data_IF_109894207636
#
_entry.id   IF_109894207636
#
_cell.length_a   1.000
_cell.length_b   1.000
_cell.length_c   1.000
_cell.angle_alpha   90.00
_cell.angle_beta   90.00
_cell.angle_gamma   90.00
#
_symmetry.space_group_name_H-M   'P 1'
#
loop_
_entity.id
_entity.type
_entity.pdbx_description
1 polymer ?
#
# COMPACT_ATOMS: atom_id res chain seq x y z
N UNK A 1 13.23 0.74 16.45
CA UNK A 1 12.20 -0.54 15.00
C UNK A 1 13.49 -0.38 14.31
N UNK A 2 13.14 0.77 13.58
CA UNK A 2 14.55 1.50 11.97
C UNK A 2 15.70 1.04 12.29
N UNK A 3 16.03 1.85 13.30
CA UNK A 3 17.83 2.03 14.05
C UNK A 3 17.99 0.37 14.17
N UNK A 4 17.48 -0.63 14.45
CA UNK A 4 18.18 -1.68 14.57
C UNK A 4 18.03 -2.18 13.10
N UNK A 5 16.71 -2.34 12.56
CA UNK A 5 16.82 -2.77 10.93
C UNK A 5 18.38 -2.36 9.90
N UNK A 6 18.46 -1.03 10.29
CA UNK A 6 19.88 -0.20 9.93
C UNK A 6 21.47 -0.68 10.91
N UNK A 7 21.34 -1.33 11.76
CA UNK A 7 22.36 -2.08 12.44
C UNK A 7 22.67 -3.20 11.81
N UNK A 8 21.52 -4.28 11.85
CA UNK A 8 21.69 -5.62 11.13
C UNK A 8 22.31 -5.48 9.58
N UNK A 9 21.39 -4.59 9.24
CA UNK A 9 22.30 -3.66 7.79
C UNK A 9 23.47 -3.64 7.38
N UNK A 10 24.33 -2.49 8.61
CA UNK A 10 25.26 -2.02 8.10
C UNK A 10 25.90 -3.46 8.23
N UNK A 11 26.12 -4.10 9.27
CA UNK A 11 26.73 -5.78 9.70
C UNK A 11 27.14 -6.30 8.25
N UNK A 12 26.32 -6.87 7.64
CA UNK A 12 25.92 -7.60 6.69
C UNK A 12 26.73 -7.00 5.42
N UNK A 13 26.67 -5.27 5.26
CA UNK A 13 27.38 -4.84 4.19
C UNK A 13 29.11 -4.83 4.08
N UNK A 14 29.22 -4.56 5.68
CA UNK A 14 31.01 -4.60 5.99
C UNK A 14 31.44 -6.14 5.19
N UNK A 15 30.60 -7.22 4.83
CA UNK A 15 31.21 -8.98 4.70
C UNK A 15 30.77 -8.71 3.72
N UNK A 16 30.32 -8.08 2.72
CA UNK A 16 29.43 -8.53 1.42
C UNK A 16 30.09 -7.13 -0.03
N UNK A 17 29.94 -8.17 -1.01
CA UNK A 17 30.89 -7.22 -2.18
C UNK A 17 29.64 -6.25 -3.00
N UNK A 18 29.85 -4.91 -3.01
CA UNK A 18 28.50 -4.08 -3.28
C UNK A 18 27.06 -4.80 -3.96
N UNK A 19 27.58 -5.29 -5.06
CA UNK A 19 26.05 -6.10 -5.94
C UNK A 19 25.44 -6.42 -4.87
N UNK A 20 25.96 -7.56 -3.90
CA UNK A 20 25.07 -8.14 -3.23
C UNK A 20 24.25 -7.87 -1.92
N UNK A 21 24.87 -6.91 -2.03
CA UNK A 21 24.45 -5.61 -0.78
C UNK A 21 23.57 -5.49 -1.59
N UNK A 22 23.07 -4.50 -2.62
CA UNK A 22 22.14 -3.59 -3.14
C UNK A 22 20.98 -4.69 -3.43
N UNK A 23 21.48 -6.18 -3.57
CA UNK A 23 20.35 -7.16 -4.22
C UNK A 23 19.83 -7.20 -2.56
N UNK A 24 20.13 -7.84 -1.58
CA UNK A 24 19.44 -7.28 -0.61
C UNK A 24 18.99 -6.49 0.29
N UNK A 25 19.17 -5.83 0.17
CA UNK A 25 18.36 -4.36 0.20
C UNK A 25 16.87 -3.96 -0.23
N UNK A 26 17.45 -4.20 -1.51
CA UNK A 26 16.18 -4.41 -2.45
C UNK A 26 15.27 -5.38 -2.18
N UNK A 27 15.59 -6.28 -2.14
CA UNK A 27 15.00 -7.58 -1.39
C UNK A 27 13.98 -7.69 -0.13
N UNK A 28 14.48 -6.65 0.99
CA UNK A 28 14.08 -6.17 2.21
C UNK A 28 13.32 -5.11 2.05
N UNK A 29 13.38 -4.41 1.16
CA UNK A 29 12.31 -3.14 0.50
C UNK A 29 11.25 -3.69 -0.49
N UNK A 30 11.39 -4.67 -0.97
CA UNK A 30 10.18 -5.16 -1.66
C UNK A 30 9.41 -6.14 -0.27
N UNK A 31 10.14 -6.88 0.78
CA UNK A 31 9.16 -7.59 1.47
C UNK A 31 8.81 -6.24 2.88
N UNK A 32 9.38 -5.18 2.35
CA UNK A 32 8.52 -3.87 3.91
C UNK A 32 7.43 -3.79 2.88
N UNK A 33 7.76 -3.56 1.63
CA UNK A 33 6.45 -2.64 1.06
C UNK A 33 5.04 -3.50 0.97
N UNK A 34 5.22 -5.27 0.92
CA UNK A 34 4.68 -6.22 1.07
C UNK A 34 3.93 -6.08 2.08
N UNK A 35 4.50 -6.06 3.12
CA UNK A 35 4.02 -6.41 4.29
C UNK A 35 2.74 -4.84 4.38
N UNK A 36 3.48 -3.48 3.77
CA UNK A 36 2.69 -2.51 3.86
C UNK A 36 1.58 -2.60 3.36
N UNK A 37 1.42 -3.44 1.97
CA UNK A 37 0.42 -3.36 0.75
C UNK A 37 -0.51 -4.77 1.91
N UNK A 38 -0.20 -5.47 2.32
CA UNK A 38 -1.20 -6.64 3.46
C UNK A 38 -1.51 -5.65 4.41
N UNK A 39 -0.74 -5.18 4.86
CA UNK A 39 -1.69 -4.14 6.29
C UNK A 39 -2.92 -3.36 5.63
N UNK A 40 -2.71 -2.80 4.17
CA UNK A 40 -3.44 -1.83 4.07
C UNK A 40 -5.18 -2.71 3.14
N UNK A 41 -4.49 -3.67 2.64
CA UNK A 41 -5.79 -4.09 1.81
C UNK A 41 -6.08 -5.60 2.70
N UNK A 42 -5.39 -6.17 3.58
CA UNK A 42 -5.99 -7.14 4.04
C UNK A 42 -5.45 -7.54 5.30
N UNK A 43 -5.73 -6.20 5.81
CA UNK A 43 -5.29 -6.07 7.69
C UNK A 43 -6.46 -6.04 8.92
N UNK A 44 -7.49 -6.99 7.57
CA UNK A 44 -8.71 -8.10 8.82
C UNK A 44 -9.42 -6.79 9.54
N UNK A 45 -10.53 -7.12 10.00
CA UNK A 45 -11.73 -6.18 10.38
C UNK A 45 -11.78 -5.11 11.54
N UNK A 46 -10.46 -5.27 11.85
CA UNK A 46 -10.09 -3.73 13.08
C UNK A 46 -9.32 -2.97 12.32
N UNK A 47 -8.87 -3.05 10.72
CA UNK A 47 -8.57 -2.34 10.30
C UNK A 47 -9.03 -1.25 9.14
N UNK A 48 -9.34 -0.24 9.92
CA UNK A 48 -10.62 1.06 9.20
C UNK A 48 -9.46 2.07 8.65
N UNK A 49 -9.70 2.47 7.46
CA UNK A 49 -9.65 4.14 7.28
C UNK A 49 -10.58 4.91 6.49
N UNK A 50 -10.12 6.47 6.66
CA UNK A 50 -10.62 7.15 6.32
C UNK A 50 -10.23 8.00 4.91
N UNK A 51 -10.25 9.06 4.06
CA UNK A 51 -9.68 9.26 2.84
C UNK A 51 -8.38 9.98 3.84
N UNK A 52 -8.73 11.18 4.89
CA UNK A 52 -8.04 12.14 5.05
C UNK A 52 -6.44 11.33 5.97
N UNK A 53 -6.45 9.99 5.72
CA UNK A 53 -5.57 9.03 6.59
C UNK A 53 -4.29 8.79 5.51
N UNK A 54 -4.85 8.92 3.38
CA UNK A 54 -3.89 8.95 2.57
C UNK A 54 -2.63 9.65 3.22
N UNK A 55 -3.25 11.62 3.77
CA UNK A 55 -2.06 11.92 3.08
C UNK A 55 -0.37 12.02 4.46
N UNK A 56 -1.19 10.99 5.41
CA UNK A 56 -0.13 10.61 6.82
C UNK A 56 0.28 8.69 5.74
N UNK A 57 -0.32 8.37 5.44
CA UNK A 57 -0.07 7.03 4.76
C UNK A 57 1.19 7.80 3.52
N UNK A 58 1.01 9.16 2.49
CA UNK A 58 2.54 8.89 1.63
C UNK A 58 3.17 9.63 2.72
N UNK A 59 3.43 10.66 3.45
CA UNK A 59 4.38 11.09 4.26
C UNK A 59 5.02 10.06 4.89
N UNK A 60 4.43 8.60 6.02
CA UNK A 60 5.69 7.84 5.94
C UNK A 60 5.75 6.67 4.71
N UNK A 61 5.04 6.09 3.59
CA UNK A 61 6.23 6.08 2.59
C UNK A 61 6.95 6.80 2.11
N UNK A 62 6.86 8.17 2.28
CA UNK A 62 7.96 9.29 1.76
C UNK A 62 9.43 8.78 2.63
N UNK A 63 9.31 8.91 4.06
CA UNK A 63 10.06 8.44 4.84
C UNK A 63 11.10 7.31 4.83
N UNK A 64 9.84 5.93 4.33
CA UNK A 64 10.41 4.66 4.24
C UNK A 64 11.63 4.75 2.87
N UNK A 65 10.69 5.30 1.96
CA UNK A 65 11.49 5.73 0.36
C UNK A 65 13.19 6.22 0.75
N UNK A 66 13.11 7.40 1.56
CA UNK A 66 14.21 8.06 1.97
C UNK A 66 15.59 7.46 2.92
N UNK A 67 14.83 7.07 3.80
CA UNK A 67 15.23 5.60 4.51
C UNK A 67 16.04 4.50 3.69
N UNK A 68 15.89 3.82 2.47
CA UNK A 68 16.25 2.99 1.63
C UNK A 68 17.43 3.64 0.53
N UNK A 69 17.15 4.83 0.23
CA UNK A 69 17.66 5.52 -0.76
C UNK A 69 19.00 6.18 0.08
N UNK A 70 18.58 6.39 1.80
CA UNK A 70 20.09 6.53 2.80
C UNK A 70 20.80 7.61 2.36
N UNK A 71 20.52 8.89 1.81
CA UNK A 71 21.28 10.24 0.44
C UNK A 71 22.14 9.74 -0.10
N UNK A 72 21.60 8.66 -1.00
CA UNK A 72 22.56 8.16 -1.91
C UNK A 72 23.34 7.40 -1.58
N UNK A 73 23.94 6.94 -0.59
CA UNK A 73 24.62 5.66 -0.28
C UNK A 73 24.05 4.75 0.17
N UNK A 74 22.63 4.44 -0.48
CA UNK A 74 21.49 3.29 -0.21
C UNK A 74 21.58 2.52 -1.36
N UNK A 75 20.19 2.32 -1.95
CA UNK A 75 19.61 1.51 -3.18
C UNK A 75 19.41 3.09 -4.42
N UNK A 76 19.60 2.71 -5.38
CA UNK A 76 19.37 3.73 -6.50
C UNK A 76 17.98 4.26 -6.43
N UNK A 77 17.83 5.49 -6.22
CA UNK A 77 16.54 6.22 -6.31
C UNK A 77 15.50 5.78 -7.64
N UNK A 78 15.78 5.72 -8.31
CA UNK A 78 15.02 4.66 -9.45
C UNK A 78 14.46 3.40 -9.57
N UNK A 79 15.33 2.70 -8.46
CA UNK A 79 15.23 1.58 -8.13
C UNK A 79 13.75 1.63 -6.96
N UNK A 80 14.24 2.06 -6.07
CA UNK A 80 13.28 2.74 -5.24
C UNK A 80 11.88 2.97 -5.95
N UNK A 81 11.92 4.00 -6.65
CA UNK A 81 10.72 4.89 -6.96
C UNK A 81 9.84 3.82 -7.72
N UNK A 82 10.35 2.71 -8.16
CA UNK A 82 9.95 1.82 -9.07
C UNK A 82 9.10 0.75 -8.14
N UNK A 83 9.86 0.07 -7.01
CA UNK A 83 9.47 -0.98 -6.32
C UNK A 83 7.84 -0.10 -5.56
N UNK A 84 8.01 1.29 -4.67
CA UNK A 84 7.38 1.89 -4.12
C UNK A 84 6.13 2.41 -4.79
N UNK A 85 5.70 2.24 -6.67
CA UNK A 85 5.02 2.53 -7.29
C UNK A 85 3.61 1.60 -7.09
N UNK A 86 3.54 0.80 -6.33
CA UNK A 86 2.23 0.21 -6.54
C UNK A 86 2.01 0.29 -5.40
N UNK A 87 2.35 0.73 -4.21
CA UNK A 87 2.01 1.15 -2.67
C UNK A 87 1.51 2.23 -2.79
N UNK A 88 2.49 3.64 -3.29
CA UNK A 88 1.86 4.86 -3.52
C UNK A 88 0.40 5.31 -4.21
N UNK A 89 0.32 3.85 -5.49
CA UNK A 89 -1.06 3.92 -6.27
C UNK A 89 -2.23 3.48 -5.26
N UNK A 90 -2.14 2.73 -4.29
CA UNK A 90 -3.14 2.18 -3.12
C UNK A 90 -2.85 3.05 -2.32
N UNK A 91 -2.62 4.09 -1.94
CA UNK A 91 -2.60 5.30 -0.81
C UNK A 91 -3.15 6.39 -1.46
N UNK A 92 -2.96 6.57 -2.99
CA UNK A 92 -3.50 7.08 -3.93
C UNK A 92 -5.23 7.21 -3.99
N UNK A 93 -5.34 6.08 -4.10
CA UNK A 93 -6.45 5.31 -3.54
C UNK A 93 -7.43 5.80 -2.42
N UNK A 94 -6.75 5.29 -1.72
CA UNK A 94 -7.13 5.40 -0.21
C UNK A 94 -7.69 7.05 0.21
N UNK A 95 -7.42 7.80 -0.96
CA UNK A 95 -7.40 9.48 -0.63
C UNK A 95 -8.76 9.78 -1.65
N UNK A 96 -8.97 9.10 -2.37
CA UNK A 96 -10.48 8.96 -2.78
C UNK A 96 -11.81 9.39 -2.73
N UNK A 97 -12.43 9.80 -2.95
CA UNK A 97 -14.08 9.82 -1.90
C UNK A 97 -14.45 8.70 -2.31
N UNK A 98 -15.14 7.97 -1.54
CA UNK A 98 -15.80 6.71 -1.48
C UNK A 98 -16.74 6.32 -2.47
N UNK A 99 -17.45 7.36 -2.67
CA UNK A 99 -18.34 7.41 -4.58
C UNK A 99 -17.52 7.69 -5.06
N UNK A 100 -16.52 8.25 -5.55
CA UNK A 100 -15.57 7.87 -6.56
C UNK A 100 -15.19 6.72 -6.67
N UNK A 101 -15.24 5.93 -5.91
CA UNK A 101 -14.51 4.37 -6.15
C UNK A 101 -15.26 3.59 -5.88
N UNK A 102 -16.88 3.94 -5.79
CA UNK A 102 -18.01 3.11 -6.31
C UNK A 102 -17.87 2.89 -7.55
N UNK A 103 -18.18 3.95 -7.95
CA UNK A 103 -18.26 4.93 -9.62
C UNK A 103 -17.32 3.79 -10.17
N UNK A 104 -15.94 4.23 -9.86
CA UNK A 104 -14.74 3.50 -10.69
C UNK A 104 -15.24 2.09 -10.97
N UNK A 105 -15.51 1.18 -9.53
CA UNK A 105 -15.44 -0.13 -9.72
C UNK A 105 -16.86 -0.57 -10.30
N UNK A 106 -17.86 0.43 -10.38
CA UNK A 106 -18.94 0.15 -11.20
C UNK A 106 -18.57 -0.15 -12.81
N UNK A 107 -17.64 1.15 -13.08
CA UNK A 107 -17.33 1.47 -14.88
C UNK A 107 -16.06 0.03 -14.87
N UNK A 108 -15.55 -0.22 -14.16
CA UNK A 108 -14.39 -1.03 -13.92
C UNK A 108 -14.76 -2.97 -14.77
N UNK A 109 -16.26 -2.53 -14.20
CA UNK A 109 -17.08 -4.33 -14.18
C UNK A 109 -17.01 -4.76 -15.84
N UNK A 110 -16.53 -3.54 -16.64
CA UNK A 110 -16.54 -3.82 -18.40
C UNK A 110 -15.62 -3.72 -18.78
N UNK A 111 -14.41 -3.74 -17.56
CA UNK A 111 -13.14 -3.43 -18.41
C UNK A 111 -12.16 -3.95 -17.37
N UNK A 112 -11.27 -4.64 -17.09
CA UNK A 112 -10.07 -5.30 -16.41
C UNK A 112 -9.37 -4.26 -15.44
N UNK A 113 -9.47 -3.20 -16.01
CA UNK A 113 -8.75 -1.74 -15.24
C UNK A 113 -9.78 -0.70 -15.35
N UNK A 114 -9.59 -0.45 -14.35
CA UNK A 114 -10.78 1.04 -14.05
C UNK A 114 -9.57 2.30 -14.15
N UNK A 115 -10.48 3.43 -14.12
CA UNK A 115 -9.99 4.89 -14.82
C UNK A 115 -9.28 5.55 -13.55
N UNK A 116 -8.94 4.52 -12.19
CA UNK A 116 -8.30 5.00 -10.97
C UNK A 116 -6.86 4.02 -11.64
N UNK A 117 -6.76 3.33 -12.38
CA UNK A 117 -5.48 2.78 -12.77
C UNK A 117 -5.59 1.39 -11.75
N UNK A 118 -6.86 0.82 -11.07
CA UNK A 118 -6.53 -0.43 -10.46
C UNK A 118 -7.25 -1.48 -10.43
N UNK A 119 -7.15 -2.98 -10.63
CA UNK A 119 -8.08 -3.58 -10.85
C UNK A 119 -8.78 -3.63 -9.38
N UNK A 120 -10.53 -4.50 -10.05
CA UNK A 120 -11.57 -4.60 -9.13
C UNK A 120 -11.52 -5.00 -7.79
N UNK A 121 -10.41 -5.75 -7.87
CA UNK A 121 -9.91 -6.48 -6.63
C UNK A 121 -9.48 -5.44 -5.60
N UNK A 122 -8.60 -4.90 -6.03
CA UNK A 122 -7.94 -3.73 -5.18
C UNK A 122 -8.71 -2.74 -4.97
N UNK A 123 -10.18 -2.12 -6.16
CA UNK A 123 -10.95 -0.84 -4.78
C UNK A 123 -12.06 -2.02 -3.99
N UNK A 124 -12.27 -3.11 -4.24
CA UNK A 124 -12.74 -3.91 -3.18
C UNK A 124 -12.51 -4.10 -2.11
N UNK A 125 -11.49 -4.20 -1.86
CA UNK A 125 -10.71 -4.34 -0.88
C UNK A 125 -10.51 -2.98 -0.09
N UNK A 126 -9.91 -2.00 -0.85
CA UNK A 126 -10.61 -0.67 -0.39
C UNK A 126 -11.52 -0.21 0.49
N UNK A 127 -12.47 -0.27 -0.46
CA UNK A 127 -13.78 -0.33 0.21
C UNK A 127 -14.12 -1.22 1.60
N UNK A 128 -13.91 -2.23 1.47
CA UNK A 128 -14.22 -3.40 2.60
C UNK A 128 -13.31 -2.76 3.61
N UNK A 129 -12.17 -2.09 3.59
CA UNK A 129 -11.71 -1.01 4.74
C UNK A 129 -11.96 0.37 5.20
N UNK A 130 -13.01 0.83 4.39
CA UNK A 130 -13.10 1.79 4.47
C UNK A 130 -14.08 2.30 5.72
N UNK A 131 -14.20 2.95 6.78
CA UNK A 131 -14.84 3.50 8.09
C UNK A 131 -16.02 4.51 7.34
N UNK A 132 -16.44 3.84 6.39
CA UNK A 132 -17.99 5.53 6.43
C UNK A 132 -19.24 3.89 6.03
N UNK A 133 -20.49 4.61 6.26
CA UNK A 133 -21.94 4.15 6.16
C UNK A 133 -22.15 3.75 4.36
N UNK A 134 -21.61 4.81 3.39
CA UNK A 134 -21.64 4.49 2.12
C UNK A 134 -20.96 3.38 1.63
N UNK A 135 -19.76 3.01 1.62
CA UNK A 135 -19.04 1.75 1.39
C UNK A 135 -19.38 0.38 1.81
N UNK A 136 -19.85 0.06 3.31
CA UNK A 136 -20.79 -0.35 3.87
C UNK A 136 -22.31 -0.88 3.33
N UNK A 137 -22.86 0.37 2.82
CA UNK A 137 -24.05 -0.30 2.61
C UNK A 137 -24.12 -0.60 0.93
N UNK A 138 -23.22 -0.46 0.36
CA UNK A 138 -22.91 -0.46 -1.48
C UNK A 138 -22.39 -2.09 -1.27
N UNK A 139 -21.39 -2.16 -0.40
CA UNK A 139 -20.84 -3.61 -0.46
C UNK A 139 -21.95 -4.82 -0.09
N UNK A 140 -22.96 -4.38 0.75
CA UNK A 140 -23.91 -5.03 1.38
C UNK A 140 -25.21 -5.13 0.24
N UNK A 141 -25.34 -4.25 -0.65
CA UNK A 141 -26.27 -4.22 -1.28
C UNK A 141 -25.75 -5.09 -2.07
N UNK A 142 -24.33 -4.73 -2.84
CA UNK A 142 -23.85 -5.17 -4.52
C UNK A 142 -23.59 -7.20 -4.28
N UNK A 143 -23.22 -6.96 -3.17
CA UNK A 143 -22.89 -8.62 -2.98
C UNK A 143 -23.90 -9.44 -2.39
N UNK A 144 -25.17 -8.68 -1.92
CA UNK A 144 -26.31 -9.59 -0.66
C UNK A 144 -25.87 -10.16 0.42
N UNK A 145 -24.43 -9.51 0.96
CA UNK A 145 -24.06 -9.77 2.68
C UNK A 145 -24.79 -10.09 3.37
N UNK A 146 -25.04 -10.90 4.02
CA UNK A 146 -26.39 -10.78 5.50
C UNK A 146 -26.17 -10.02 6.27
N UNK A 147 -26.70 -9.14 7.22
CA UNK A 147 -26.57 -8.76 8.35
C UNK A 147 -25.76 -9.29 9.29
N UNK A 148 -24.36 -8.62 9.74
CA UNK A 148 -24.02 -9.71 10.88
C UNK A 148 -24.93 -9.43 12.02
N UNK A 149 -25.56 -10.83 12.39
CA UNK A 149 -25.82 -11.20 13.47
C UNK A 149 -25.55 -10.96 15.33
N UNK A 150 -26.03 -9.79 15.66
CA UNK A 150 -25.34 -9.21 17.01
C UNK A 150 -25.12 -9.96 17.57
#
# INVERSE_FOLDING_TARGET
>A
HFHQLLQELNQLCDIIVEQLRDRIVTSLLQASLDGLLRVLLDGGPSRLFIPSDARYLEEDLEVLKEFFISGGDGLPRGVVENQVARVRQVIKLQGYETRELIDDLRSASASDRSKLGADTKTLLRILCHRSDNEASQFLKKQYKIPKSGA
#
